data_IF_702104865320
#
_entry.id   IF_702104865320
#
_cell.length_a   1.000
_cell.length_b   1.000
_cell.length_c   1.000
_cell.angle_alpha   90.00
_cell.angle_beta   90.00
_cell.angle_gamma   90.00
#
_symmetry.space_group_name_H-M   'P 1'
#
loop_
_entity.id
_entity.type
_entity.pdbx_description
1 polymer ?
#
# COMPACT_ATOMS: atom_id res chain seq x y z
N UNK A 1 -28.57 -28.85 -12.69
CA UNK A 1 -27.83 -28.29 -13.66
C UNK A 1 -27.34 -26.82 -13.10
N UNK A 2 -26.44 -27.43 -12.21
CA UNK A 2 -25.68 -26.21 -11.41
C UNK A 2 -25.39 -25.14 -12.48
N UNK A 3 -25.61 -23.76 -12.26
CA UNK A 3 -24.45 -23.45 -13.11
C UNK A 3 -23.01 -23.43 -12.80
N UNK A 4 -22.10 -23.34 -13.54
CA UNK A 4 -20.65 -23.78 -13.55
C UNK A 4 -19.89 -21.48 -12.56
N UNK A 5 -19.40 -21.66 -12.00
CA UNK A 5 -19.04 -20.82 -11.25
C UNK A 5 -18.48 -19.69 -12.56
N UNK A 6 -18.98 -18.62 -12.98
CA UNK A 6 -18.25 -17.62 -13.11
C UNK A 6 -16.79 -17.69 -12.94
N UNK A 7 -15.66 -17.69 -14.08
CA UNK A 7 -14.64 -17.36 -13.62
C UNK A 7 -14.49 -15.36 -12.77
N UNK A 8 -13.96 -15.18 -11.83
CA UNK A 8 -13.81 -14.26 -11.49
C UNK A 8 -13.03 -13.14 -12.11
N UNK A 9 -13.74 -12.22 -12.26
CA UNK A 9 -13.63 -11.12 -13.50
C UNK A 9 -11.93 -10.29 -12.49
N UNK A 10 -10.96 -10.64 -13.51
CA UNK A 10 -9.69 -10.50 -13.52
C UNK A 10 -10.04 -8.61 -12.76
N UNK A 11 -9.15 -8.54 -11.34
CA UNK A 11 -9.41 -7.01 -11.00
C UNK A 11 -8.84 -6.12 -11.40
N UNK A 12 -7.10 -6.70 -11.56
CA UNK A 12 -5.71 -5.56 -12.16
C UNK A 12 -5.74 -6.45 -13.75
N UNK A 13 -5.26 -5.74 -14.27
CA UNK A 13 -4.40 -5.74 -15.78
C UNK A 13 -3.21 -6.39 -15.08
N UNK A 14 -2.60 -7.52 -14.91
CA UNK A 14 -1.28 -7.41 -14.12
C UNK A 14 -0.70 -9.33 -14.34
N UNK A 15 0.66 -9.14 -14.94
CA UNK A 15 1.48 -10.06 -15.33
C UNK A 15 2.54 -10.60 -14.27
N UNK A 16 3.02 -11.75 -14.34
CA UNK A 16 4.05 -12.08 -13.44
C UNK A 16 5.15 -11.38 -13.95
N UNK A 17 6.23 -10.73 -13.69
CA UNK A 17 7.21 -10.10 -14.46
C UNK A 17 8.57 -11.23 -13.95
N UNK A 18 9.13 -11.44 -15.54
CA UNK A 18 10.27 -12.23 -15.33
C UNK A 18 11.47 -11.43 -15.63
N UNK A 19 11.55 -10.05 -15.76
CA UNK A 19 12.88 -9.73 -15.84
C UNK A 19 13.37 -9.17 -14.33
N UNK A 20 14.41 -8.70 -14.82
CA UNK A 20 15.16 -7.77 -13.70
C UNK A 20 14.81 -7.06 -12.80
N UNK A 21 14.53 -6.38 -11.65
CA UNK A 21 13.95 -5.86 -10.84
C UNK A 21 14.45 -4.47 -11.16
N UNK A 22 12.70 -3.87 -11.41
CA UNK A 22 12.91 -2.45 -11.70
C UNK A 22 11.85 -1.08 -10.59
N UNK A 23 12.25 0.00 -10.86
CA UNK A 23 11.21 0.83 -10.11
C UNK A 23 9.78 0.79 -11.37
N UNK A 24 8.89 0.91 -10.44
CA UNK A 24 7.65 0.59 -10.78
C UNK A 24 6.83 -0.78 -11.08
N UNK A 25 7.89 -1.65 -10.71
CA UNK A 25 7.06 -2.82 -10.15
C UNK A 25 6.52 -2.96 -9.12
N UNK A 26 5.34 -3.78 -9.03
CA UNK A 26 4.60 -4.52 -7.51
C UNK A 26 5.15 -5.79 -7.10
N UNK A 27 5.86 -5.73 -5.77
CA UNK A 27 6.40 -7.04 -5.45
C UNK A 27 5.01 -7.67 -4.48
N UNK A 28 4.64 -8.66 -4.86
CA UNK A 28 3.62 -9.55 -3.85
C UNK A 28 4.31 -10.34 -2.84
N UNK A 29 3.96 -10.69 -1.51
CA UNK A 29 4.89 -11.04 -0.53
C UNK A 29 4.41 -12.51 -0.70
N UNK A 30 5.13 -13.62 -1.00
CA UNK A 30 4.77 -15.29 -1.23
C UNK A 30 3.75 -15.60 -0.04
N UNK A 31 2.54 -16.09 0.30
CA UNK A 31 1.69 -16.74 1.04
C UNK A 31 2.46 -17.17 1.63
N UNK A 32 3.58 -17.85 2.80
CA UNK A 32 4.27 -18.60 3.44
C UNK A 32 5.16 -17.55 3.92
N UNK A 33 5.39 -16.46 3.44
CA UNK A 33 5.55 -15.49 4.41
C UNK A 33 5.13 -14.90 5.53
N UNK A 34 5.09 -15.34 6.85
CA UNK A 34 4.83 -15.46 8.03
C UNK A 34 5.23 -15.29 9.50
N UNK A 35 6.35 -14.65 8.85
CA UNK A 35 7.33 -14.29 10.27
C UNK A 35 7.68 -12.56 10.26
N UNK A 36 6.78 -11.68 9.26
CA UNK A 36 7.02 -10.63 9.26
C UNK A 36 6.21 -9.32 8.92
N UNK A 37 6.30 -8.62 9.43
CA UNK A 37 5.71 -7.23 9.10
C UNK A 37 5.36 -7.08 7.80
N UNK A 38 5.59 -7.80 6.70
CA UNK A 38 5.43 -7.49 5.66
C UNK A 38 4.90 -8.53 5.07
N UNK A 39 3.58 -9.82 6.07
CA UNK A 39 2.85 -10.63 5.58
C UNK A 39 1.77 -10.04 4.63
N UNK A 40 2.03 -10.64 3.69
CA UNK A 40 0.49 -10.10 2.37
C UNK A 40 0.84 -8.92 2.15
N UNK A 41 1.62 -8.29 1.85
CA UNK A 41 1.88 -6.93 1.61
C UNK A 41 2.32 -7.08 -0.11
N UNK A 42 1.61 -5.52 -0.64
CA UNK A 42 1.54 -5.01 -2.34
C UNK A 42 2.44 -4.11 -1.88
N UNK A 43 3.66 -4.28 -2.36
CA UNK A 43 4.60 -2.93 -2.68
C UNK A 43 5.06 -2.78 -3.91
N UNK A 44 5.02 -1.34 -4.00
CA UNK A 44 5.31 -0.61 -5.01
C UNK A 44 6.88 0.30 -4.98
N UNK A 45 7.58 -0.78 -5.80
CA UNK A 45 9.24 -0.59 -5.74
C UNK A 45 9.14 1.09 -6.43
N UNK A 46 9.50 2.13 -5.50
CA UNK A 46 10.21 3.56 -5.95
C UNK A 46 11.06 3.93 -6.39
N UNK A 47 12.27 3.29 -5.55
CA UNK A 47 13.59 3.49 -6.40
C UNK A 47 14.46 2.16 -5.75
N UNK A 48 15.25 1.98 -7.25
CA UNK A 48 15.99 0.46 -7.03
C UNK A 48 17.26 1.29 -7.99
N UNK A 49 18.27 0.57 -7.10
CA UNK A 49 19.62 0.55 -7.92
C UNK A 49 20.95 -0.07 -7.33
N UNK A 50 22.22 -0.26 -7.75
CA UNK A 50 22.97 -1.15 -7.15
C UNK A 50 23.44 -0.98 -5.59
N UNK A 51 22.96 0.05 -4.76
CA UNK A 51 23.11 0.66 -3.80
C UNK A 51 22.15 0.76 -2.51
N UNK A 52 20.72 0.66 -3.27
CA UNK A 52 19.71 0.30 -2.25
C UNK A 52 18.12 0.12 -3.21
N UNK A 53 17.25 -0.70 -2.25
CA UNK A 53 16.09 -0.87 -2.90
C UNK A 53 15.16 -0.12 -1.82
N UNK A 54 13.95 0.67 -2.10
CA UNK A 54 13.05 1.37 -1.78
C UNK A 54 12.06 1.17 -1.96
N UNK A 55 10.94 0.28 -1.27
CA UNK A 55 9.81 0.10 -1.90
C UNK A 55 8.14 0.90 -0.72
N UNK A 56 7.13 0.76 -0.81
CA UNK A 56 6.07 1.22 -0.50
C UNK A 56 5.29 0.28 -0.21
N UNK A 57 4.29 -0.27 0.52
CA UNK A 57 3.24 -1.47 1.04
C UNK A 57 2.42 -0.13 0.74
N UNK A 58 1.51 -0.58 0.17
CA UNK A 58 0.43 0.37 -0.61
C UNK A 58 -0.84 -0.25 0.07
N UNK A 59 -1.40 -1.26 0.27
CA UNK A 59 -2.05 -2.01 1.04
C UNK A 59 -2.67 -2.08 2.03
N UNK A 60 -1.47 -1.65 3.19
CA UNK A 60 -2.04 -1.13 4.59
C UNK A 60 -1.89 0.28 5.36
N UNK A 61 -3.08 0.15 5.44
CA UNK A 61 -4.27 1.55 5.89
C UNK A 61 -3.82 1.69 7.34
N UNK A 62 -4.02 2.26 8.01
CA UNK A 62 -3.33 2.86 9.04
C UNK A 62 -5.29 3.27 9.89
N UNK A 63 -4.85 3.59 11.09
CA UNK A 63 -6.21 3.73 12.01
C UNK A 63 -6.13 5.25 12.15
N UNK A 64 -5.50 5.68 11.66
CA UNK A 64 -5.62 7.48 11.74
C UNK A 64 -5.61 8.28 10.49
N UNK A 65 -5.73 9.45 9.98
CA UNK A 65 -5.61 10.17 9.25
C UNK A 65 -4.43 10.81 8.98
N UNK A 66 -4.02 11.91 7.96
CA UNK A 66 -3.26 12.97 7.87
C UNK A 66 -3.49 13.83 9.13
N UNK A 67 -4.96 14.20 9.10
CA UNK A 67 -5.37 15.24 10.55
C UNK A 67 -5.26 14.88 11.82
N UNK A 68 -4.91 13.71 12.20
CA UNK A 68 -4.81 13.27 13.51
C UNK A 68 -3.17 13.26 13.88
N UNK A 69 -2.51 12.94 12.85
CA UNK A 69 -0.92 13.42 12.61
C UNK A 69 -0.68 14.98 13.04
N UNK A 70 -1.42 15.77 12.29
CA UNK A 70 -1.39 17.23 12.70
C UNK A 70 -1.81 17.70 13.98
N UNK A 71 -2.90 16.85 14.20
CA UNK A 71 -3.25 17.27 15.88
C UNK A 71 -2.65 16.78 17.07
N UNK A 72 -2.04 15.85 16.37
CA UNK A 72 -1.41 15.27 17.51
C UNK A 72 0.30 15.51 17.46
N UNK A 73 0.86 16.63 17.87
CA UNK A 73 2.31 17.14 17.47
C UNK A 73 3.74 16.12 18.19
N UNK A 74 3.05 15.56 19.48
CA UNK A 74 4.27 15.09 20.04
C UNK A 74 3.87 12.98 19.63
N UNK A 75 3.27 12.80 18.83
CA UNK A 75 2.95 11.75 18.18
C UNK A 75 4.57 11.41 17.65
N UNK A 76 5.11 9.92 17.70
CA UNK A 76 6.12 10.18 17.07
C UNK A 76 6.72 10.09 15.41
N UNK A 77 5.69 9.77 14.58
CA UNK A 77 5.28 10.12 12.95
C UNK A 77 5.24 11.56 13.34
N UNK A 78 5.06 12.66 13.68
CA UNK A 78 4.79 14.11 13.39
C UNK A 78 6.07 14.19 13.87
N UNK A 79 6.94 13.83 14.85
CA UNK A 79 8.52 14.45 14.87
C UNK A 79 9.26 14.66 13.47
N UNK A 80 9.48 16.10 13.29
CA UNK A 80 10.28 16.61 12.06
C UNK A 80 9.15 17.60 11.19
N UNK A 81 7.84 17.32 11.37
CA UNK A 81 7.45 18.10 10.51
C UNK A 81 7.38 19.89 11.47
N UNK A 82 7.94 20.59 10.99
CA UNK A 82 7.32 21.49 11.18
C UNK A 82 5.94 22.96 10.73
N UNK A 83 6.25 23.83 11.11
CA UNK A 83 4.75 24.92 10.72
C UNK A 83 4.58 24.67 9.04
N UNK A 84 5.46 24.82 8.13
CA UNK A 84 4.87 25.25 6.91
C UNK A 84 4.60 23.62 6.21
N UNK A 85 5.22 22.66 7.00
CA UNK A 85 4.97 21.32 6.14
C UNK A 85 3.73 21.11 6.93
N UNK A 86 3.30 21.15 8.18
CA UNK A 86 2.02 21.31 8.39
C UNK A 86 0.71 21.44 8.33
N UNK A 87 1.05 22.90 7.58
CA UNK A 87 0.29 23.94 6.63
C UNK A 87 -0.19 23.37 5.62
N UNK A 88 1.13 22.87 4.44
CA UNK A 88 1.06 22.28 3.42
C UNK A 88 0.24 21.00 3.55
N UNK A 89 0.34 20.44 4.41
CA UNK A 89 -0.34 19.30 4.60
C UNK A 89 -1.39 18.64 5.00
N UNK A 90 -2.28 20.37 5.29
CA UNK A 90 -3.77 20.34 6.22
C UNK A 90 -4.87 20.29 5.18
N UNK A 91 -4.42 20.41 3.82
CA UNK A 91 -5.29 20.18 2.63
C UNK A 91 -5.66 18.41 2.67
N UNK A 92 -5.00 17.74 3.61
CA UNK A 92 -4.94 16.39 2.95
C UNK A 92 -5.43 15.89 4.18
N UNK A 93 -6.01 16.43 5.07
CA UNK A 93 -6.51 16.33 6.49
C UNK A 93 -7.53 14.73 7.01
N UNK A 94 -8.25 14.68 6.15
CA UNK A 94 -9.37 13.54 5.53
C UNK A 94 -8.36 12.50 4.87
N UNK A 95 -7.27 12.58 4.57
CA UNK A 95 -6.64 11.47 3.80
C UNK A 95 -6.10 10.41 4.31
N UNK A 96 -6.26 8.72 4.89
CA UNK A 96 -6.18 7.71 5.71
C UNK A 96 -4.61 7.68 5.24
N UNK A 97 -3.99 7.06 6.40
CA UNK A 97 -2.36 7.14 6.04
C UNK A 97 -2.59 5.49 5.62
N UNK A 98 -0.86 5.34 5.35
CA UNK A 98 -0.69 3.86 4.93
C UNK A 98 0.57 3.59 5.93
N UNK A 99 0.79 2.80 6.48
CA UNK A 99 2.50 1.98 6.85
C UNK A 99 3.00 1.57 5.68
N UNK A 100 4.22 1.90 5.18
CA UNK A 100 4.49 2.02 3.98
C UNK A 100 5.91 0.50 3.96
N UNK A 101 5.65 0.06 5.08
CA UNK A 101 7.24 -0.62 5.90
C UNK A 101 7.46 -0.92 6.84
N UNK A 102 8.53 -1.55 7.36
CA UNK A 102 9.00 -1.53 8.94
C UNK A 102 9.95 -0.50 9.55
N UNK A 103 10.59 0.35 8.26
CA UNK A 103 11.68 1.41 8.02
C UNK A 103 11.02 2.86 8.51
N UNK A 104 11.56 3.46 8.71
CA UNK A 104 11.68 5.10 8.87
C UNK A 104 9.61 5.27 9.51
N UNK A 105 9.51 4.89 10.43
CA UNK A 105 8.19 5.07 10.86
C UNK A 105 7.68 6.74 10.80
N UNK A 106 8.48 7.18 10.80
CA UNK A 106 8.49 8.99 10.74
C UNK A 106 8.79 9.02 9.07
N UNK A 107 9.23 8.78 7.88
CA UNK A 107 9.40 8.96 6.70
C UNK A 107 7.69 9.03 5.86
N UNK A 108 7.59 10.50 5.48
CA UNK A 108 6.09 10.53 4.92
C UNK A 108 6.27 10.47 2.96
N UNK A 109 6.36 9.46 2.68
CA UNK A 109 5.88 9.46 1.10
C UNK A 109 4.73 9.96 0.98
N UNK A 110 4.48 10.05 -0.31
CA UNK A 110 3.21 10.74 -0.87
C UNK A 110 3.55 9.74 -2.71
N UNK A 111 2.22 8.96 -2.92
CA UNK A 111 2.14 8.77 -4.40
C UNK A 111 0.64 9.52 -5.02
N UNK A 112 1.29 10.03 -6.03
CA UNK A 112 0.08 10.80 -6.93
C UNK A 112 0.34 10.81 -8.08
N UNK A 113 -0.83 10.84 -9.38
CA UNK A 113 -0.77 10.66 -10.33
C UNK A 113 -0.23 12.21 -11.47
N UNK A 114 0.11 13.53 -10.71
CA UNK A 114 0.08 14.28 -11.46
C UNK A 114 2.18 14.69 -11.07
N UNK A 115 1.98 14.41 -12.41
CA UNK A 115 3.57 14.27 -12.95
C UNK A 115 4.11 15.78 -13.08
N UNK A 116 3.72 16.78 -13.26
CA UNK A 116 4.14 18.15 -13.33
C UNK A 116 4.41 18.76 -12.27
N UNK A 117 4.03 18.26 -10.95
CA UNK A 117 4.49 18.82 -9.84
C UNK A 117 5.61 18.69 -9.38
N UNK A 118 6.37 20.24 -9.05
CA UNK A 118 7.94 20.05 -8.73
C UNK A 118 8.21 18.56 -7.89
N UNK A 119 9.56 18.42 -8.10
CA UNK A 119 10.04 16.95 -7.34
C UNK A 119 9.47 16.09 -7.44
N UNK A 120 8.44 15.61 -8.37
CA UNK A 120 7.95 14.73 -8.93
C UNK A 120 8.75 13.40 -9.78
N UNK A 121 8.93 11.96 -9.06
CA UNK A 121 9.56 11.26 -9.58
C UNK A 121 8.88 9.91 -10.17
N UNK A 122 9.16 10.30 -11.49
CA UNK A 122 8.02 9.33 -11.89
C UNK A 122 8.40 8.23 -11.55
N UNK A 123 7.76 6.75 -11.46
CA UNK A 123 7.34 5.40 -10.82
C UNK A 123 7.35 4.05 -12.26
N UNK A 124 6.13 4.78 -12.45
CA UNK A 124 5.14 4.10 -13.33
C UNK A 124 4.44 5.00 -14.46
N UNK A 125 3.72 4.81 -15.37
CA UNK A 125 3.07 5.14 -16.27
C UNK A 125 1.30 5.89 -15.08
N UNK A 126 1.50 6.69 -15.17
CA UNK A 126 0.26 7.37 -14.08
C UNK A 126 0.76 7.64 -12.40
N UNK A 127 1.75 6.88 -12.27
CA UNK A 127 2.26 7.23 -10.67
C UNK A 127 3.78 8.12 -10.58
N UNK A 128 3.59 8.89 -9.50
CA UNK A 128 4.85 9.50 -9.20
C UNK A 128 4.82 9.48 -7.93
N UNK A 129 5.77 9.44 -7.02
CA UNK A 129 6.38 9.88 -6.11
C UNK A 129 7.39 10.97 -5.58
N UNK A 130 6.57 10.87 -4.25
CA UNK A 130 7.13 12.64 -3.67
C UNK A 130 6.73 13.99 -4.74
N UNK A 131 6.93 14.97 -4.00
CA UNK A 131 6.31 16.41 -4.50
C UNK A 131 6.33 17.49 -3.86
N UNK A 132 6.62 18.91 -4.59
CA UNK A 132 6.60 20.08 -3.62
C UNK A 132 5.12 19.98 -2.72
N UNK A 133 5.27 20.03 -1.41
CA UNK A 133 4.21 20.27 -0.65
C UNK A 133 2.92 21.28 -1.04
N UNK A 134 4.12 22.53 -1.08
CA UNK A 134 3.17 24.12 -1.20
C UNK A 134 2.70 23.59 -2.67
N UNK A 135 3.14 23.23 -3.57
CA UNK A 135 1.95 23.40 -5.30
C UNK A 135 1.00 22.09 -5.13
N UNK A 136 1.35 20.66 -4.38
CA UNK A 136 0.47 20.52 -4.13
C UNK A 136 -0.63 20.36 -3.49
N UNK A 137 -0.36 21.42 -2.54
CA UNK A 137 -1.51 22.07 -1.78
C UNK A 137 -2.61 22.79 -2.79
N UNK A 138 -1.80 24.24 -3.40
CA UNK A 138 -1.93 25.17 -4.44
C UNK A 138 -3.30 23.97 -5.31
N UNK A 139 -2.68 23.22 -5.94
CA UNK A 139 -3.18 22.31 -6.62
C UNK A 139 -4.79 22.04 -6.13
N UNK A 140 -4.51 21.47 -4.81
CA UNK A 140 -5.74 21.09 -4.18
C UNK A 140 -6.96 21.96 -4.09
N UNK A 141 -6.38 22.87 -3.51
CA UNK A 141 -7.16 24.48 -3.47
C UNK A 141 -7.88 24.79 -4.56
N UNK A 142 -7.00 25.10 -5.48
CA UNK A 142 -7.93 25.70 -6.55
C UNK A 142 -8.97 24.50 -7.34
N UNK A 143 -8.86 23.61 -6.73
CA UNK A 143 -9.93 22.27 -6.81
C UNK A 143 -9.34 21.41 -8.55
N UNK A 144 -8.35 21.94 -8.77
CA UNK A 144 -7.77 20.93 -10.33
C UNK A 144 -7.35 19.66 -9.92
N UNK A 145 -7.25 19.50 -8.24
CA UNK A 145 -7.01 17.62 -7.66
C UNK A 145 -7.90 17.53 -6.21
N UNK A 146 -8.24 16.24 -6.31
CA UNK A 146 -9.10 15.85 -5.15
C UNK A 146 -7.61 15.47 -4.14
N UNK A 147 -7.82 15.86 -3.25
CA UNK A 147 -6.99 15.64 -1.86
C UNK A 147 -6.81 13.81 -1.85
N UNK A 148 -7.85 13.37 -2.19
CA UNK A 148 -8.04 11.64 -2.46
C UNK A 148 -7.17 11.21 -3.37
N UNK A 149 -6.53 11.92 -4.62
CA UNK A 149 -5.72 11.56 -5.45
C UNK A 149 -3.99 11.22 -4.79
N UNK A 150 -4.19 11.70 -3.48
CA UNK A 150 -2.64 11.72 -2.96
C UNK A 150 -2.90 10.95 -1.94
N UNK A 151 -1.86 9.56 -1.95
CA UNK A 151 -1.97 8.60 -1.08
C UNK A 151 -0.32 9.00 -0.50
N UNK A 152 -0.72 8.82 1.04
CA UNK A 152 -0.13 9.24 2.15
C UNK A 152 0.70 7.97 2.83
N UNK A 153 2.11 7.90 2.64
CA UNK A 153 2.61 6.20 3.02
C UNK A 153 3.34 6.93 4.10
N UNK A 154 3.78 6.10 5.85
CA UNK A 154 4.58 6.50 6.69
C UNK A 154 5.31 5.09 6.57
N UNK A 155 6.64 5.88 6.81
CA UNK A 155 7.65 4.18 6.45
C UNK A 155 7.96 3.85 5.14
N UNK A 156 8.99 2.82 5.07
CA UNK A 156 9.06 2.37 3.48
C UNK A 156 9.56 0.06 3.79
N UNK A 157 9.56 -0.23 3.33
CA UNK A 157 10.69 -1.55 2.99
C UNK A 157 11.50 -1.36 2.20
N UNK A 158 12.60 -1.33 2.82
CA UNK A 158 13.89 -1.20 2.37
C UNK A 158 14.81 -2.73 2.06
N UNK A 159 15.92 -2.70 1.34
CA UNK A 159 16.76 -3.57 0.92
C UNK A 159 18.34 -3.36 0.50
N UNK A 160 19.01 -4.08 1.19
CA UNK A 160 20.47 -3.82 0.94
C UNK A 160 20.86 -4.38 -0.11
N UNK A 161 22.07 -3.61 -0.61
CA UNK A 161 21.92 -3.69 -1.93
C UNK A 161 22.36 -5.42 -2.39
N UNK A 162 21.36 -5.77 -3.87
CA UNK A 162 21.56 -6.93 -4.22
C UNK A 162 20.64 -7.95 -3.00
N UNK A 163 19.68 -7.59 -2.04
CA UNK A 163 19.19 -8.44 -1.31
C UNK A 163 18.00 -8.37 -1.74
N UNK A 164 17.40 -7.72 -2.71
CA UNK A 164 16.05 -8.19 -2.99
C UNK A 164 15.86 -8.76 -3.96
N UNK A 165 16.85 -8.63 -5.37
CA UNK A 165 17.30 -9.69 -5.72
C UNK A 165 18.02 -11.14 -5.39
N UNK A 166 17.86 -11.38 -4.71
CA UNK A 166 18.83 -12.73 -3.88
C UNK A 166 16.94 -12.95 -3.24
N UNK A 167 15.84 -12.15 -2.43
CA UNK A 167 14.66 -12.81 -2.26
C UNK A 167 13.78 -12.63 -3.20
N UNK A 168 13.89 -12.45 -4.40
CA UNK A 168 12.98 -12.36 -5.26
C UNK A 168 13.15 -14.12 -6.32
N UNK A 169 14.68 -14.29 -6.44
CA UNK A 169 15.43 -15.35 -6.76
C UNK A 169 14.77 -16.42 -5.70
N UNK A 170 14.68 -16.30 -4.48
CA UNK A 170 14.32 -17.12 -3.70
C UNK A 170 12.86 -17.42 -3.95
N UNK A 171 12.26 -16.58 -4.22
CA UNK A 171 10.54 -16.52 -4.84
C UNK A 171 9.73 -16.12 -3.42
N UNK A 172 11.13 -15.52 -2.32
CA UNK A 172 10.05 -13.99 -1.15
C UNK A 172 9.41 -13.65 -1.74
N UNK A 173 9.27 -12.72 -2.82
CA UNK A 173 8.66 -11.71 -3.53
C UNK A 173 8.15 -12.15 -4.88
N UNK A 174 7.05 -12.17 -5.47
CA UNK A 174 6.58 -12.60 -6.52
C UNK A 174 6.68 -10.45 -7.43
N UNK A 175 7.45 -10.60 -8.41
CA UNK A 175 7.49 -9.76 -9.55
C UNK A 175 6.09 -9.44 -10.29
N UNK A 176 5.11 -8.53 -9.84
CA UNK A 176 4.13 -7.97 -10.53
C UNK A 176 4.20 -6.79 -11.78
N UNK A 177 3.65 -7.12 -12.72
CA UNK A 177 4.06 -5.83 -13.77
C UNK A 177 2.61 -5.91 -14.60
N UNK A 178 2.57 -4.62 -15.07
CA UNK A 178 1.61 -4.55 -16.06
C UNK A 178 0.52 -2.72 -16.12
N UNK A 179 -0.27 -2.63 -16.63
CA UNK A 179 -0.88 -1.53 -16.65
C UNK A 179 -1.45 -1.06 -15.33
N UNK A 180 -2.23 -2.10 -14.56
CA UNK A 180 -3.02 -2.78 -13.33
C UNK A 180 -1.73 -1.74 -12.08
N UNK A 181 -0.78 -1.34 -12.01
CA UNK A 181 -0.05 -1.18 -11.40
C UNK A 181 -0.15 0.40 -10.70
N UNK A 182 -0.72 1.29 -11.45
CA UNK A 182 -1.01 2.00 -10.73
C UNK A 182 -2.84 2.07 -10.23
N UNK A 183 -3.00 1.42 -10.67
CA UNK A 183 -4.67 0.63 -9.84
C UNK A 183 -4.23 0.76 -8.56
N UNK A 184 -3.03 -1.01 -8.06
CA UNK A 184 -2.38 -0.95 -6.90
C UNK A 184 -1.61 0.13 -6.24
N UNK A 185 -1.09 0.96 -6.95
CA UNK A 185 -0.81 2.09 -6.50
C UNK A 185 -1.31 2.67 -5.75
N UNK A 186 -2.69 3.06 -5.97
CA UNK A 186 -3.67 3.59 -5.33
C UNK A 186 -5.41 3.08 -5.12
N UNK A 187 -5.27 1.95 -4.23
CA UNK A 187 -6.17 0.58 -4.13
C UNK A 187 -6.46 1.30 -2.79
N UNK A 188 -7.20 1.40 -2.07
CA UNK A 188 -8.10 2.14 -1.10
C UNK A 188 -8.52 0.79 -0.02
N UNK A 189 -8.61 -0.24 -0.24
CA UNK A 189 -9.07 -1.20 0.08
C UNK A 189 -10.73 -1.05 0.35
N UNK A 190 -11.26 -1.29 -1.16
CA UNK A 190 -12.38 -0.57 -0.84
C UNK A 190 -13.29 -1.14 0.16
N UNK A 191 -14.47 -0.70 0.33
CA UNK A 191 -15.66 -1.93 1.57
C UNK A 191 -16.57 -2.83 0.85
N UNK A 192 -16.38 -2.69 -0.57
CA UNK A 192 -16.53 -3.70 -1.22
C UNK A 192 -15.70 -5.49 -1.83
N UNK A 193 -14.71 -5.31 -0.78
CA UNK A 193 -13.44 -6.24 -1.41
C UNK A 193 -13.63 -6.89 0.16
N UNK A 194 -14.58 -6.48 1.22
CA UNK A 194 -14.90 -7.26 2.48
C UNK A 194 -16.14 -7.94 1.86
N UNK A 195 -15.71 -9.54 1.23
CA UNK A 195 -16.65 -10.73 1.91
C UNK A 195 -17.80 -10.44 2.98
N UNK A 196 -18.76 -10.59 2.55
CA UNK A 196 -20.13 -10.35 3.80
C UNK A 196 -19.86 -10.37 4.82
N UNK A 197 -19.63 -9.86 6.02
CA UNK A 197 -19.36 -10.31 7.42
C UNK A 197 -21.02 -9.90 8.10
N UNK A 198 -21.44 -10.72 7.83
CA UNK A 198 -22.84 -11.02 8.77
C UNK A 198 -22.50 -11.30 9.97
N UNK A 199 -21.24 -10.77 10.85
CA UNK A 199 -20.36 -10.41 12.25
C UNK A 199 -20.33 -8.87 12.68
N UNK A 200 -20.74 -8.28 11.38
CA UNK A 200 -20.68 -6.54 11.95
C UNK A 200 -21.79 -6.10 12.62
N UNK A 201 -21.78 -6.03 13.83
CA UNK A 201 -22.84 -5.56 14.72
C UNK A 201 -23.22 -3.58 14.52
N UNK A 202 -23.65 -3.28 13.98
CA UNK A 202 -23.81 -1.67 13.39
C UNK A 202 -24.27 -0.71 14.57
N UNK A 203 -24.17 -1.81 15.93
CA UNK A 203 -24.95 -0.90 17.04
C UNK A 203 -23.59 -0.34 17.90
N UNK A 204 -23.06 -0.95 17.45
CA UNK A 204 -21.17 -0.60 18.28
C UNK A 204 -19.80 0.34 17.42
N UNK A 205 -20.66 0.81 16.85
CA UNK A 205 -19.71 2.17 15.85
C UNK A 205 -18.62 3.14 16.98
N UNK A 206 -18.13 2.36 17.09
CA UNK A 206 -17.05 2.70 18.34
C UNK A 206 -15.55 1.66 18.10
N UNK A 207 -14.93 1.52 18.04
CA UNK A 207 -13.32 0.78 17.84
C UNK A 207 -13.26 1.17 18.82
N UNK A 208 -12.97 0.29 19.86
CA UNK A 208 -12.68 0.58 21.04
C UNK A 208 -11.48 0.09 21.94
N UNK A 209 -10.25 -0.69 20.70
CA UNK A 209 -9.61 -1.18 20.60
C UNK A 209 -8.68 -1.08 19.86
N UNK A 210 -7.41 -0.96 20.14
CA UNK A 210 -5.92 -1.13 19.04
C UNK A 210 -6.13 -2.82 18.77
N UNK A 211 -5.92 -3.24 18.88
CA UNK A 211 -6.11 -4.66 17.93
C UNK A 211 -6.81 -5.00 17.91
N UNK A 212 -8.38 -4.93 17.84
CA UNK A 212 -9.55 -4.56 16.71
C UNK A 212 -9.46 -3.93 15.56
N UNK A 213 -8.78 -3.20 15.41
CA UNK A 213 -8.20 -2.51 14.18
C UNK A 213 -6.90 -3.24 13.50
N UNK A 214 -6.00 -3.40 14.14
CA UNK A 214 -4.87 -3.90 13.65
C UNK A 214 -5.43 -5.30 12.50
N UNK A 215 -6.39 -6.14 13.29
CA UNK A 215 -7.27 -6.97 12.98
C UNK A 215 -8.07 -6.78 11.67
N UNK A 216 -7.95 -5.88 11.44
CA UNK A 216 -9.15 -5.42 10.35
C UNK A 216 -8.28 -4.48 9.61
N UNK A 217 -7.54 -4.36 10.06
CA UNK A 217 -6.27 -3.58 8.38
C UNK A 217 -6.11 -4.50 7.98
N UNK A 218 -5.37 -5.85 8.49
CA UNK A 218 -4.91 -6.80 8.03
C UNK A 218 -5.77 -7.99 7.16
N UNK A 219 -6.72 -8.00 7.58
CA UNK A 219 -8.16 -8.87 7.03
C UNK A 219 -7.97 -7.58 5.10
N UNK A 220 -8.16 -6.39 5.64
CA UNK A 220 -8.36 -5.76 4.29
C UNK A 220 -7.01 -5.41 3.53
N UNK A 221 -5.87 -5.50 3.89
CA UNK A 221 -4.58 -5.44 3.44
C UNK A 221 -4.19 -7.20 2.34
N UNK A 222 -5.38 -7.94 3.70
CA UNK A 222 -5.11 -9.51 2.85
C UNK A 222 -6.02 -9.60 1.62
N UNK A 223 -7.33 -8.64 1.61
CA UNK A 223 -8.09 -9.23 0.50
C UNK A 223 -7.43 -8.41 -1.07
N UNK A 224 -6.92 -7.25 -0.56
CA UNK A 224 -5.82 -6.53 -1.97
C UNK A 224 -4.72 -7.38 -2.12
N UNK A 225 -4.10 -8.32 -1.40
CA UNK A 225 -3.35 -8.93 -1.87
C UNK A 225 -3.85 -10.46 -2.34
N UNK A 226 -4.69 -10.87 -2.33
CA UNK A 226 -6.05 -12.07 -2.58
C UNK A 226 -6.05 -11.86 -4.22
N UNK A 227 -6.67 -10.58 -4.29
CA UNK A 227 -7.01 -9.93 -5.17
C UNK A 227 -6.23 -10.07 -6.60
N UNK A 228 -4.80 -9.44 -5.85
CA UNK A 228 -4.04 -9.44 -7.00
C UNK A 228 -3.56 -10.93 -7.44
N UNK A 229 -3.55 -11.69 -6.54
CA UNK A 229 -3.05 -12.99 -6.69
C UNK A 229 -3.93 -13.76 -7.74
N UNK A 230 -5.64 -13.88 -7.26
CA UNK A 230 -6.48 -14.08 -8.25
C UNK A 230 -6.12 -13.54 -9.91
N UNK A 231 -5.89 -12.50 -9.76
CA UNK A 231 -6.09 -11.72 -11.11
C UNK A 231 -4.52 -12.06 -11.97
N UNK A 232 -3.75 -12.52 -11.32
CA UNK A 232 -2.72 -13.57 -12.61
C UNK A 232 -2.93 -15.10 -12.69
N UNK A 233 -4.08 -15.60 -12.22
CA UNK A 233 -4.93 -16.21 -12.51
C UNK A 233 -4.06 -17.57 -12.23
N UNK A 234 -4.52 -18.88 -13.56
CA UNK A 234 -3.78 -20.01 -13.26
C UNK A 234 -3.51 -21.01 -11.65
N UNK A 235 -2.07 -21.15 -11.86
CA UNK A 235 -1.33 -21.83 -10.23
C UNK A 235 -1.56 -20.73 -8.97
N UNK A 236 -1.77 -19.43 -9.31
CA UNK A 236 -1.81 -18.31 -8.63
C UNK A 236 -2.87 -18.05 -7.80
N UNK A 237 -3.59 -18.33 -8.65
CA UNK A 237 -5.24 -18.31 -7.50
C UNK A 237 -5.42 -19.34 -6.51
N UNK A 238 -4.83 -20.50 -6.36
CA UNK A 238 -4.70 -21.50 -5.20
C UNK A 238 -3.48 -20.23 -4.13
N UNK A 239 -2.36 -20.07 -4.41
CA UNK A 239 -1.50 -19.23 -3.66
C UNK A 239 -2.81 -18.01 -3.23
N UNK A 240 -3.86 -17.24 -3.56
CA UNK A 240 -4.59 -16.44 -2.63
C UNK A 240 -5.11 -16.62 -2.01
N UNK A 241 -5.65 -18.36 -1.38
CA UNK A 241 -6.49 -19.15 -0.79
C UNK A 241 -5.62 -19.71 0.94
N UNK A 242 -4.14 -19.92 0.37
CA UNK A 242 -3.37 -20.42 1.48
C UNK A 242 -3.21 -19.07 3.24
N UNK A 243 -4.03 -20.19 3.71
CA UNK A 243 -3.84 -19.61 5.18
C UNK A 243 -2.69 -18.67 5.77
N UNK A 244 -2.43 -17.89 6.47
CA UNK A 244 -1.80 -17.32 7.00
C UNK A 244 -1.47 -18.39 8.25
N UNK A 245 -0.39 -19.15 8.79
CA UNK A 245 0.21 -20.04 9.32
C UNK A 245 0.14 -19.43 10.58
N UNK A 246 -0.49 -18.83 11.80
CA UNK A 246 -0.35 -18.43 13.26
C UNK A 246 0.42 -19.45 13.78
N UNK A 247 0.90 -18.80 13.94
CA UNK A 247 1.84 -20.18 15.44
C UNK A 247 1.43 -19.50 16.87
N UNK A 248 0.39 -20.07 16.99
CA UNK A 248 -0.30 -19.62 18.99
C UNK A 248 1.05 -19.90 19.78
N UNK A 249 2.32 -20.40 19.52
CA UNK A 249 3.17 -20.31 20.68
C UNK A 249 4.32 -19.12 20.16
N UNK A 250 4.70 -18.33 19.67
CA UNK A 250 5.71 -16.91 19.45
C UNK A 250 4.42 -15.73 20.28
#
# INVERSE_FOLDING_TARGET
MDAAPQPATRRYQVVVGDGPVSVGQVLLSHPLLSQSGLTRSVIMLVKHNETTSFGLVVNRRMPFTMGDLIDSPDAESSRGMNGAVRESLSVFRENPIFRGGDVGSTFLSILHPHGHLQGAVKVCDGVYWQCDLAEAKELVLSGAASPLSFKLVLGYAGWAPRQLEGEVGMKTWLQVAGKGNAELAFSWGNEEDCVDDDDFDEASNTWTDEESWEMMADRKAGAVWSSVWHSLGGEYTEMASVPVRTDPHL
#
